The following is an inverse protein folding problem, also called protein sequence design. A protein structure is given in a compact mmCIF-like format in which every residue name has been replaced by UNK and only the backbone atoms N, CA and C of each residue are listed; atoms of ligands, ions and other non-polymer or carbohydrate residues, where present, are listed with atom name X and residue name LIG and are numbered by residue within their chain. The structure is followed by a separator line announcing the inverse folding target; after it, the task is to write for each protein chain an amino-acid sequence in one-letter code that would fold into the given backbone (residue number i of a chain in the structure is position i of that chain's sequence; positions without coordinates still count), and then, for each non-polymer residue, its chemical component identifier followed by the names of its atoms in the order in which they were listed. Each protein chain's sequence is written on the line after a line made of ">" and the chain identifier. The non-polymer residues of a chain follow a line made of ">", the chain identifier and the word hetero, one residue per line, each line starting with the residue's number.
data_IF_410925456870
#
_entry.id   IF_410925456870
#
_cell.length_a   1.000
_cell.length_b   1.000
_cell.length_c   1.000
_cell.angle_alpha   90.00
_cell.angle_beta   90.00
_cell.angle_gamma   90.00
#
_symmetry.space_group_name_H-M   'P 1'
#
loop_
_entity.id
_entity.type
_entity.pdbx_description
1 polymer ?
#
# COMPACT_ATOMS: atom_id res chain seq x y z
N UNK A 1 17.41 -17.00 -43.09
CA UNK A 1 15.92 -17.35 -42.46
C UNK A 1 15.57 -17.58 -41.31
N UNK A 2 15.08 -16.24 -40.56
CA UNK A 2 13.79 -15.41 -41.07
C UNK A 2 14.23 -13.89 -40.37
N UNK A 3 14.64 -12.55 -40.51
CA UNK A 3 14.31 -11.49 -40.16
C UNK A 3 12.88 -10.87 -40.23
N UNK A 4 11.97 -11.03 -39.77
CA UNK A 4 10.28 -11.41 -40.20
C UNK A 4 9.47 -11.33 -38.93
N UNK A 5 9.65 -11.84 -37.60
CA UNK A 5 8.99 -11.94 -36.27
C UNK A 5 9.53 -11.15 -35.24
N UNK A 6 10.53 -9.60 -35.53
CA UNK A 6 10.60 -8.88 -34.39
C UNK A 6 10.02 -7.69 -34.52
N UNK A 7 8.91 -6.94 -35.56
CA UNK A 7 7.97 -6.06 -35.83
C UNK A 7 6.69 -6.38 -35.43
N UNK A 8 6.21 -7.04 -35.24
CA UNK A 8 4.93 -7.79 -34.74
C UNK A 8 4.44 -7.36 -33.04
N UNK A 9 5.54 -7.64 -32.37
CA UNK A 9 5.45 -7.76 -31.12
C UNK A 9 5.57 -6.60 -29.81
N UNK A 10 5.39 -5.32 -30.82
CA UNK A 10 5.55 -4.38 -30.27
C UNK A 10 4.75 -3.61 -29.93
N UNK A 11 3.57 -3.80 -30.47
CA UNK A 11 2.27 -3.46 -30.58
C UNK A 11 1.47 -4.45 -29.92
N UNK A 12 1.41 -5.72 -29.64
CA UNK A 12 0.52 -6.15 -28.75
C UNK A 12 0.79 -6.27 -27.46
N UNK A 13 2.26 -5.36 -26.95
CA UNK A 13 3.13 -5.46 -25.49
C UNK A 13 2.48 -4.37 -24.65
N UNK A 14 1.57 -3.15 -25.94
CA UNK A 14 0.83 -2.31 -24.83
C UNK A 14 -0.54 -2.44 -24.40
N UNK A 15 -0.93 -3.25 -24.60
CA UNK A 15 -2.24 -3.76 -24.14
C UNK A 15 -2.33 -4.49 -22.94
N UNK A 16 -1.24 -5.02 -22.74
CA UNK A 16 -0.96 -6.53 -21.28
C UNK A 16 -0.29 -5.69 -20.37
N UNK A 17 0.03 -4.19 -20.35
CA UNK A 17 1.04 -3.62 -19.18
C UNK A 17 0.17 -3.10 -18.21
N UNK A 18 -1.38 -2.88 -18.45
CA UNK A 18 -1.90 -2.48 -17.58
C UNK A 18 -3.02 -3.12 -16.44
N UNK A 19 -3.04 -4.86 -17.31
CA UNK A 19 -4.50 -5.45 -16.99
C UNK A 19 -5.07 -5.19 -15.95
N UNK A 20 -4.26 -4.96 -14.67
CA UNK A 20 -5.02 -4.86 -13.25
C UNK A 20 -6.09 -3.56 -13.28
N UNK A 21 -4.67 -2.58 -13.54
CA UNK A 21 -5.69 -0.83 -13.38
C UNK A 21 -6.32 -0.79 -14.74
N UNK A 22 -5.96 -1.15 -15.75
CA UNK A 22 -7.88 -0.97 -16.93
C UNK A 22 -8.38 -1.92 -16.55
N UNK A 23 -8.51 -3.01 -15.96
CA UNK A 23 -9.30 -3.59 -15.64
C UNK A 23 -10.70 -2.55 -14.50
N UNK A 24 -9.84 -1.51 -13.71
CA UNK A 24 -10.57 -0.77 -12.73
C UNK A 24 -10.75 0.26 -13.61
N UNK A 25 -10.59 0.46 -14.86
CA UNK A 25 -10.77 1.68 -15.66
C UNK A 25 -9.97 2.81 -15.61
N UNK A 26 -8.66 2.59 -14.90
CA UNK A 26 -7.22 3.39 -15.25
C UNK A 26 -6.63 3.44 -16.52
N UNK A 27 -7.09 4.46 -17.48
CA UNK A 27 -6.16 4.36 -18.49
C UNK A 27 -4.44 5.21 -18.15
N UNK A 28 -4.02 4.13 -17.66
CA UNK A 28 -2.51 5.36 -17.90
C UNK A 28 -1.70 4.77 -18.79
N UNK A 29 -2.35 6.15 -19.46
CA UNK A 29 -1.25 6.41 -20.72
C UNK A 29 -0.03 6.67 -20.61
N UNK A 30 0.70 5.62 -21.73
CA UNK A 30 2.31 5.48 -22.15
C UNK A 30 3.21 7.03 -21.76
N UNK A 31 2.87 7.40 -20.09
CA UNK A 31 3.92 8.02 -19.56
C UNK A 31 3.55 9.84 -19.48
N UNK A 32 2.49 9.93 -19.57
CA UNK A 32 1.94 11.54 -19.49
C UNK A 32 1.03 11.84 -18.45
N UNK A 33 1.29 10.84 -16.90
CA UNK A 33 -0.35 11.77 -15.74
C UNK A 33 0.40 12.54 -15.16
N UNK A 34 0.20 13.88 -15.52
CA UNK A 34 0.12 15.16 -15.05
C UNK A 34 -0.85 15.14 -14.03
N UNK A 35 -1.34 16.47 -13.03
CA UNK A 35 -2.12 16.58 -11.65
C UNK A 35 -3.26 16.66 -12.07
N UNK A 36 -4.05 17.21 -13.80
CA UNK A 36 -5.77 17.42 -13.56
C UNK A 36 -5.68 15.75 -13.88
N UNK A 37 -4.62 14.73 -14.48
CA UNK A 37 -5.38 13.59 -15.23
C UNK A 37 -5.27 12.55 -13.54
N UNK A 38 -4.54 12.59 -12.75
CA UNK A 38 -4.15 12.33 -11.07
C UNK A 38 -5.64 12.22 -10.39
N UNK A 39 -6.03 13.28 -10.34
CA UNK A 39 -7.02 14.16 -9.92
C UNK A 39 -8.14 14.12 -10.33
N UNK A 40 -8.45 14.06 -11.81
CA UNK A 40 -9.94 13.09 -12.23
C UNK A 40 -9.58 11.54 -12.07
N UNK A 41 -8.46 10.85 -12.16
CA UNK A 41 -8.37 9.37 -11.70
C UNK A 41 -9.01 9.00 -10.32
N UNK A 42 -8.85 10.28 -9.62
CA UNK A 42 -8.96 9.85 -7.80
C UNK A 42 -10.65 10.18 -7.66
N UNK A 43 -10.70 11.19 -8.48
CA UNK A 43 -12.42 11.72 -8.70
C UNK A 43 -13.23 10.30 -8.86
N UNK A 44 -13.12 9.74 -10.25
CA UNK A 44 -13.61 8.59 -10.69
C UNK A 44 -13.39 7.48 -9.96
N UNK A 45 -12.29 7.11 -8.49
CA UNK A 45 -12.19 6.18 -7.97
C UNK A 45 -12.28 6.28 -6.80
N UNK A 46 -13.49 7.31 -6.57
CA UNK A 46 -14.23 8.20 -4.95
C UNK A 46 -14.60 6.96 -4.00
N UNK A 47 -15.35 5.73 -5.35
CA UNK A 47 -16.29 4.87 -4.41
C UNK A 47 -15.16 4.22 -3.93
N UNK A 48 -14.04 3.21 -4.46
CA UNK A 48 -13.01 2.95 -4.24
C UNK A 48 -12.14 3.44 -2.63
N UNK A 49 -11.72 4.62 -2.70
CA UNK A 49 -10.70 5.22 -2.14
C UNK A 49 -12.01 6.00 -1.12
N UNK A 50 -13.04 5.89 -1.25
CA UNK A 50 -13.99 6.32 -0.01
C UNK A 50 -13.48 7.83 0.50
N UNK A 51 -13.01 8.62 -0.77
CA UNK A 51 -12.48 10.42 -0.92
C UNK A 51 -13.67 11.11 -1.69
N UNK A 52 -14.11 12.03 -1.21
CA UNK A 52 -15.07 12.80 -1.41
C UNK A 52 -14.68 13.75 -2.21
N UNK A 53 -15.38 13.65 -3.78
CA UNK A 53 -15.08 14.04 -5.17
C UNK A 53 -14.49 15.80 -4.99
N UNK A 54 -15.05 16.68 -4.00
CA UNK A 54 -14.32 17.68 -3.72
C UNK A 54 -13.13 17.62 -3.01
N UNK A 55 -12.92 16.15 -2.30
CA UNK A 55 -11.30 15.95 -1.41
C UNK A 55 -10.34 16.06 -2.63
N UNK A 56 -10.31 15.34 -3.89
CA UNK A 56 -9.85 15.06 -4.87
C UNK A 56 -8.64 15.89 -5.17
N UNK A 57 -8.59 17.35 -5.38
CA UNK A 57 -7.65 18.42 -5.44
C UNK A 57 -7.03 18.05 -4.37
N UNK A 58 -7.17 18.35 -3.46
CA UNK A 58 -6.54 18.33 -1.85
C UNK A 58 -5.60 16.93 -1.52
N UNK A 59 -6.08 16.16 -2.34
CA UNK A 59 -5.71 14.69 -1.86
C UNK A 59 -4.18 14.58 -3.09
N UNK A 60 -4.30 14.82 -3.94
CA UNK A 60 -3.52 15.05 -5.31
C UNK A 60 -2.73 16.09 -5.03
N UNK A 61 -2.82 17.01 -4.57
CA UNK A 61 -1.98 18.18 -4.60
C UNK A 61 -0.50 17.09 -3.18
N UNK A 62 -1.43 17.28 -2.28
CA UNK A 62 -0.32 16.89 -0.99
C UNK A 62 1.02 15.79 -1.19
N UNK A 63 0.21 14.44 -2.28
CA UNK A 63 0.99 13.51 -2.89
C UNK A 63 2.07 13.89 -3.93
N UNK A 64 1.53 14.60 -4.97
CA UNK A 64 1.98 15.16 -6.06
C UNK A 64 2.87 16.16 -6.31
N UNK A 65 2.48 16.97 -5.82
CA UNK A 65 2.48 18.59 -5.98
C UNK A 65 4.77 18.85 -6.07
N UNK A 66 4.90 17.87 -4.98
CA UNK A 66 6.58 17.96 -5.33
C UNK A 66 7.56 17.85 -6.42
N UNK A 67 6.56 17.00 -7.62
CA UNK A 67 7.60 17.19 -8.93
C UNK A 67 6.69 17.14 -10.44
N UNK A 68 7.52 17.51 -10.96
CA UNK A 68 6.36 17.43 -12.42
C UNK A 68 6.80 16.29 -13.54
N UNK A 69 8.01 15.31 -12.97
CA UNK A 69 8.41 14.36 -13.37
C UNK A 69 7.20 13.22 -13.23
N UNK A 70 6.52 13.06 -14.80
CA UNK A 70 5.53 12.28 -15.01
C UNK A 70 5.22 10.63 -14.35
N UNK A 71 6.83 10.07 -14.83
CA UNK A 71 6.75 8.86 -13.95
C UNK A 71 6.73 8.80 -12.46
N UNK A 72 7.55 9.69 -11.64
CA UNK A 72 7.43 10.26 -10.30
C UNK A 72 5.76 10.29 -9.76
N UNK A 73 5.27 11.17 -10.11
CA UNK A 73 3.87 11.53 -10.44
C UNK A 73 2.64 10.25 -10.10
N UNK A 74 3.14 9.25 -11.06
CA UNK A 74 2.51 7.90 -11.25
C UNK A 74 2.86 6.97 -10.09
N UNK A 75 4.27 6.75 -9.50
CA UNK A 75 4.25 6.10 -7.82
C UNK A 75 3.77 6.93 -6.81
N UNK A 76 3.81 8.04 -6.90
CA UNK A 76 3.04 9.24 -5.93
C UNK A 76 1.58 8.24 -5.92
N UNK A 77 1.08 8.43 -6.96
CA UNK A 77 -0.03 8.18 -7.12
C UNK A 77 -0.59 6.93 -6.58
N UNK A 78 0.47 5.88 -7.06
CA UNK A 78 0.02 4.40 -6.47
C UNK A 78 0.14 4.33 -5.02
N UNK A 79 1.27 5.53 -3.92
CA UNK A 79 1.06 5.06 -3.10
C UNK A 79 -0.07 6.18 -2.42
N UNK A 80 -0.37 7.44 -2.93
CA UNK A 80 -1.81 7.82 -2.30
C UNK A 80 -2.67 6.64 -2.57
N UNK A 81 -2.91 5.78 -3.22
CA UNK A 81 -4.12 4.51 -3.32
C UNK A 81 -3.49 3.39 -2.45
N UNK A 82 -1.95 2.98 -2.08
CA UNK A 82 -2.30 2.33 -1.40
C UNK A 82 -2.58 3.16 0.22
N UNK A 83 -2.28 3.98 0.45
CA UNK A 83 -2.15 4.75 2.09
C UNK A 83 -3.64 5.07 2.26
N UNK A 84 -4.55 5.14 0.95
CA UNK A 84 -5.97 5.28 1.52
C UNK A 84 -6.94 4.45 1.85
N UNK A 85 -6.24 3.16 0.48
CA UNK A 85 -6.97 1.47 1.04
C UNK A 85 -6.75 0.89 1.76
N UNK A 86 -5.45 0.69 2.39
CA UNK A 86 -4.51 -0.05 3.01
C UNK A 86 -3.81 0.25 4.31
N UNK A 87 -3.17 1.25 4.17
CA UNK A 87 -2.46 1.88 5.17
C UNK A 87 -3.09 2.43 6.36
N UNK A 88 -3.47 3.72 5.83
CA UNK A 88 -4.30 4.59 7.00
C UNK A 88 -5.51 3.86 7.35
N UNK A 89 -6.47 2.73 6.76
CA UNK A 89 -7.37 2.23 7.46
C UNK A 89 -6.81 1.07 8.79
N UNK A 90 -5.63 0.59 8.11
CA UNK A 90 -5.29 -0.60 8.72
C UNK A 90 -3.99 0.35 10.09
N UNK A 91 -3.66 0.78 10.00
CA UNK A 91 -2.78 2.01 11.29
C UNK A 91 -4.05 2.69 12.33
N UNK A 92 -5.67 2.80 11.31
CA UNK A 92 -6.00 3.56 12.56
C UNK A 92 -7.07 2.13 13.27
N UNK A 93 -7.26 0.76 12.44
CA UNK A 93 -7.49 -0.19 13.15
C UNK A 93 -6.54 -0.80 14.32
N UNK A 94 -5.81 -0.97 14.39
CA UNK A 94 -4.48 -0.89 14.92
C UNK A 94 -4.40 0.20 16.41
N UNK A 95 -4.72 0.95 16.23
CA UNK A 95 -4.50 2.26 17.45
C UNK A 95 -6.06 1.64 18.29
N UNK A 96 -7.27 1.96 17.59
CA UNK A 96 -8.34 1.82 18.07
C UNK A 96 -8.41 0.06 19.32
N UNK A 97 -8.04 -0.82 18.33
CA UNK A 97 -7.57 -2.21 18.91
C UNK A 97 -6.80 -1.91 20.08
N UNK A 98 -5.58 -1.54 20.29
CA UNK A 98 -4.95 -0.82 21.15
C UNK A 98 -5.34 -0.69 22.13
N UNK A 99 -5.82 0.57 22.08
CA UNK A 99 -6.91 1.59 23.03
C UNK A 99 -7.69 0.86 23.35
N UNK A 100 -8.31 -0.22 23.09
CA UNK A 100 -9.38 -1.35 23.84
C UNK A 100 -8.91 -2.55 25.15
N UNK A 101 -7.57 -2.39 25.02
CA UNK A 101 -6.52 -2.84 25.96
C UNK A 101 -5.76 -4.32 25.75
N UNK A 102 -6.33 -4.68 24.00
CA UNK A 102 -5.90 -5.75 23.49
C UNK A 102 -4.55 -5.72 23.12
N UNK A 103 -3.42 -6.75 23.07
CA UNK A 103 -2.39 -6.80 22.81
C UNK A 103 -2.53 -7.07 20.86
N UNK A 104 -1.71 -5.31 20.64
CA UNK A 104 -2.08 -5.54 18.80
C UNK A 104 -0.60 -6.03 18.47
N UNK A 105 -0.46 -5.96 17.12
CA UNK A 105 0.74 -5.81 16.48
C UNK A 105 1.21 -5.71 15.17
N UNK A 106 2.03 -5.17 14.55
CA UNK A 106 1.56 -4.47 13.16
C UNK A 106 3.03 -5.17 12.51
N UNK A 107 3.01 -5.28 11.23
CA UNK A 107 4.03 -5.38 10.46
C UNK A 107 3.78 -4.91 9.27
N UNK A 108 4.97 -4.20 8.30
CA UNK A 108 5.24 -3.84 7.16
C UNK A 108 6.00 -4.89 6.19
N UNK A 109 5.49 -5.52 5.07
CA UNK A 109 5.82 -6.43 4.61
C UNK A 109 6.82 -5.99 3.37
N UNK A 110 8.25 -5.51 2.85
CA UNK A 110 9.16 -5.32 1.86
C UNK A 110 9.98 -6.16 1.48
N UNK A 111 9.23 -7.27 1.03
CA UNK A 111 9.62 -8.21 0.02
C UNK A 111 9.73 -8.68 -1.41
N UNK A 112 10.26 -9.22 -2.30
CA UNK A 112 10.10 -9.21 -3.61
C UNK A 112 10.10 -10.46 -4.24
N UNK A 113 9.11 -12.05 -4.45
CA UNK A 113 9.37 -12.97 -4.45
C UNK A 113 9.99 -13.04 -5.72
N UNK A 114 11.17 -13.81 -6.25
CA UNK A 114 11.49 -13.87 -7.06
C UNK A 114 10.85 -14.75 -7.94
N UNK A 115 9.66 -15.69 -8.17
CA UNK A 115 9.02 -15.82 -8.80
C UNK A 115 7.77 -14.84 -9.82
N UNK A 116 7.41 -13.50 -8.41
CA UNK A 116 6.93 -12.37 -9.11
C UNK A 116 7.10 -12.47 -10.58
N UNK A 117 6.20 -12.24 -11.87
CA UNK A 117 5.76 -11.95 -13.00
C UNK A 117 7.08 -11.04 -13.53
N UNK A 118 7.54 -11.16 -14.67
CA UNK A 118 8.50 -10.15 -15.58
C UNK A 118 8.08 -9.42 -15.90
N UNK A 119 6.55 -8.73 -16.03
CA UNK A 119 6.14 -7.48 -15.85
C UNK A 119 5.74 -6.84 -14.89
N UNK A 120 6.26 -7.48 -13.58
CA UNK A 120 5.99 -6.89 -12.56
C UNK A 120 7.59 -5.78 -12.40
N UNK A 121 7.56 -4.19 -12.42
CA UNK A 121 9.18 -3.13 -12.57
C UNK A 121 9.64 -3.90 -11.22
N UNK A 122 11.03 -4.40 -11.48
CA UNK A 122 12.21 -5.01 -10.16
C UNK A 122 12.05 -3.96 -9.07
N UNK A 123 12.03 -2.33 -9.06
CA UNK A 123 11.51 -2.06 -8.18
C UNK A 123 10.86 -2.24 -7.17
N UNK A 124 9.41 -2.75 -7.89
CA UNK A 124 8.60 -2.65 -6.99
C UNK A 124 8.67 -4.37 -5.88
N UNK A 125 8.66 -4.02 -4.47
CA UNK A 125 8.95 -4.64 -3.42
C UNK A 125 7.23 -4.70 -2.51
N UNK A 126 7.14 -5.68 -1.70
CA UNK A 126 5.64 -6.07 -0.97
C UNK A 126 4.47 -5.06 -1.63
N UNK A 127 4.31 -5.92 -2.74
CA UNK A 127 2.95 -5.87 -3.84
C UNK A 127 2.05 -6.42 -3.46
N UNK A 128 0.79 -6.32 -3.48
CA UNK A 128 -0.59 -7.14 -2.86
C UNK A 128 -0.55 -8.22 -2.63
N UNK A 129 0.00 -9.35 -1.87
CA UNK A 129 -0.05 -10.00 -1.79
C UNK A 129 0.94 -11.45 -1.56
N UNK A 130 2.26 -10.46 -1.73
CA UNK A 130 3.64 -11.03 -1.44
C UNK A 130 3.55 -11.75 -0.02
N UNK A 131 3.20 -11.29 0.64
CA UNK A 131 3.49 -11.87 2.32
C UNK A 131 2.70 -13.28 2.46
N UNK A 132 1.74 -13.95 1.60
CA UNK A 132 0.98 -14.94 1.70
C UNK A 132 2.08 -15.97 0.97
N UNK A 133 2.85 -15.74 -0.16
CA UNK A 133 4.05 -17.05 -0.16
C UNK A 133 4.86 -17.30 0.73
N UNK A 134 5.27 -16.03 1.44
CA UNK A 134 5.94 -16.10 3.05
C UNK A 134 5.43 -16.91 4.10
N UNK A 135 4.33 -16.40 4.31
CA UNK A 135 2.66 -17.12 5.55
C UNK A 135 2.76 -18.42 5.12
N UNK A 136 2.51 -19.10 4.11
CA UNK A 136 1.95 -20.46 3.30
C UNK A 136 3.15 -21.07 2.96
N UNK A 137 4.74 -20.73 3.17
CA UNK A 137 5.74 -21.21 2.22
C UNK A 137 5.73 -22.09 0.98
N UNK A 138 5.00 -21.22 0.57
CA UNK A 138 4.82 -21.25 -1.35
C UNK A 138 6.13 -21.78 -1.94
N UNK A 139 6.62 -22.20 -2.93
CA UNK A 139 8.03 -22.74 -3.63
C UNK A 139 9.12 -21.96 -3.31
N UNK A 140 9.66 -21.89 -2.31
CA UNK A 140 10.94 -21.16 -2.39
C UNK A 140 12.06 -21.08 -2.82
N UNK A 141 12.51 -20.31 -4.38
CA UNK A 141 13.44 -20.55 -4.90
C UNK A 141 14.93 -20.62 -5.21
N UNK A 142 14.64 -19.21 -3.58
CA UNK A 142 15.78 -19.19 -2.79
C UNK A 142 16.39 -19.27 -1.65
N UNK A 143 17.29 -19.92 -1.13
CA UNK A 143 17.51 -19.71 0.32
C UNK A 143 17.45 -18.82 0.70
N UNK A 144 17.89 -17.20 0.65
CA UNK A 144 17.32 -15.95 1.35
C UNK A 144 15.84 -16.31 1.98
N UNK A 145 14.35 -16.42 0.46
CA UNK A 145 13.57 -16.80 0.39
C UNK A 145 13.08 -17.50 1.44
N UNK A 146 13.69 -19.19 1.69
CA UNK A 146 13.40 -19.74 2.02
C UNK A 146 13.28 -19.38 3.74
N UNK A 147 14.33 -18.61 4.15
CA UNK A 147 14.91 -18.58 5.56
C UNK A 147 13.86 -17.00 5.55
N UNK A 148 13.09 -16.13 5.30
CA UNK A 148 12.45 -15.58 5.07
C UNK A 148 11.39 -15.78 5.55
N UNK A 149 10.76 -16.86 4.83
CA UNK A 149 9.28 -17.95 4.95
C UNK A 149 9.42 -18.28 5.95
N UNK A 150 10.82 -19.47 6.93
CA UNK A 150 10.46 -19.74 7.93
C UNK A 150 10.34 -18.90 9.13
N UNK A 151 11.41 -17.74 9.33
CA UNK A 151 10.66 -16.86 9.99
C UNK A 151 9.32 -16.77 10.23
N UNK A 152 8.83 -16.01 8.95
CA UNK A 152 7.54 -15.26 8.77
C UNK A 152 6.60 -16.46 9.34
N UNK A 153 6.48 -17.43 8.64
CA UNK A 153 5.67 -18.89 9.86
C UNK A 153 6.02 -19.23 11.18
N UNK A 154 7.48 -18.69 11.66
CA UNK A 154 7.12 -19.14 12.65
C UNK A 154 6.70 -17.95 13.89
N UNK A 155 7.13 -16.75 13.23
CA UNK A 155 6.18 -15.53 13.63
C UNK A 155 4.83 -15.58 13.82
N UNK A 156 3.79 -16.36 13.10
CA UNK A 156 2.61 -16.56 12.89
C UNK A 156 2.15 -18.09 13.97
N UNK A 157 3.06 -18.58 13.89
CA UNK A 157 2.48 -19.65 14.22
C UNK A 157 3.05 -19.85 16.13
N UNK A 158 3.64 -18.67 16.37
CA UNK A 158 3.71 -18.22 17.66
C UNK A 158 2.57 -17.34 18.20
N UNK A 159 2.23 -16.38 17.52
CA UNK A 159 1.41 -15.98 17.25
C UNK A 159 -0.24 -16.56 17.50
N UNK A 160 -0.31 -17.69 16.72
CA UNK A 160 -1.59 -18.58 16.84
C UNK A 160 -1.66 -19.25 18.45
N UNK A 161 -0.35 -19.77 18.78
CA UNK A 161 0.02 -20.59 20.05
C UNK A 161 -0.19 -19.51 21.31
N UNK A 162 -0.17 -18.01 21.42
CA UNK A 162 0.45 -17.64 22.69
C UNK A 162 -0.18 -15.83 22.55
N UNK A 163 -1.27 -15.56 21.38
CA UNK A 163 -0.56 -14.74 21.18
C UNK A 163 0.18 -13.05 20.82
N UNK A 164 1.08 -14.04 20.99
CA UNK A 164 2.72 -12.89 20.63
C UNK A 164 3.89 -13.62 19.98
N UNK A 165 3.73 -13.34 18.68
CA UNK A 165 4.76 -14.00 17.92
C UNK A 165 6.36 -13.67 18.01
N UNK A 166 6.86 -13.25 18.87
CA UNK A 166 8.25 -13.29 19.40
C UNK A 166 8.24 -15.04 20.09
N UNK A 167 9.84 -15.06 19.55
CA UNK A 167 10.34 -16.83 20.16
C UNK A 167 11.54 -16.78 19.56
N UNK A 168 12.54 -17.89 20.31
CA UNK A 168 14.04 -17.87 19.91
C UNK A 168 14.51 -18.02 18.97
N UNK A 169 15.47 -17.11 18.36
CA UNK A 169 16.01 -17.10 17.24
C UNK A 169 14.92 -16.03 16.02
N UNK A 170 14.67 -15.12 16.62
CA UNK A 170 13.43 -14.19 15.76
C UNK A 170 14.33 -12.75 16.31
N UNK A 171 14.00 -11.89 15.21
CA UNK A 171 14.36 -10.34 15.05
C UNK A 171 12.79 -9.96 15.99
N UNK A 172 13.17 -9.30 17.66
CA UNK A 172 11.94 -8.69 18.24
C UNK A 172 10.97 -7.89 17.80
N UNK A 173 9.82 -8.50 17.53
CA UNK A 173 8.56 -8.03 17.45
C UNK A 173 7.71 -7.04 18.60
N UNK A 174 8.08 -5.61 18.81
CA UNK A 174 7.42 -4.73 19.43
C UNK A 174 5.85 -5.03 19.51
N UNK A 175 5.64 -5.06 20.77
CA UNK A 175 4.04 -4.76 21.12
C UNK A 175 3.25 -3.31 20.25
N UNK A 176 2.72 -3.27 19.32
CA UNK A 176 2.04 -1.85 18.66
C UNK A 176 1.13 -1.26 20.16
N UNK A 177 2.20 -0.23 20.97
CA UNK A 177 1.80 -0.11 22.27
C UNK A 177 1.71 1.75 21.96
N UNK A 178 1.49 2.61 22.50
CA UNK A 178 1.33 3.89 22.38
C UNK A 178 3.11 4.70 21.92
N UNK A 179 4.17 3.82 21.91
CA UNK A 179 5.21 4.15 20.82
C UNK A 179 4.79 3.45 19.17
N UNK A 180 3.89 3.01 18.91
CA UNK A 180 3.67 2.36 17.79
C UNK A 180 4.67 1.52 17.26
N UNK A 181 5.44 0.90 17.95
CA UNK A 181 6.45 -0.11 17.45
C UNK A 181 5.58 -1.21 16.50
N UNK A 182 6.18 -1.38 15.25
CA UNK A 182 5.86 -2.13 14.47
C UNK A 182 7.20 -3.27 13.83
N UNK A 183 6.81 -4.11 13.14
CA UNK A 183 8.20 -4.76 12.50
C UNK A 183 8.06 -4.23 11.01
N UNK A 184 9.48 -4.15 10.74
CA UNK A 184 9.73 -4.41 9.06
C UNK A 184 10.11 -5.72 8.75
N UNK A 185 9.06 -6.10 7.54
CA UNK A 185 9.84 -7.72 7.01
C UNK A 185 10.30 -7.68 5.51
N UNK A 186 11.11 -8.40 5.75
CA UNK A 186 11.96 -7.72 4.32
C UNK A 186 13.39 -8.71 4.51
N UNK A 187 14.41 -8.31 3.19
CA UNK A 187 15.80 -8.55 3.14
C UNK A 187 16.24 -8.50 4.72
N UNK A 188 16.06 -7.23 5.39
CA UNK A 188 16.62 -6.70 6.67
C UNK A 188 14.83 -6.92 7.43
N UNK A 189 15.44 -7.27 8.28
CA UNK A 189 13.44 -7.50 9.59
C UNK A 189 14.20 -6.69 10.27
N UNK A 190 13.55 -5.85 10.98
CA UNK A 190 13.94 -5.19 12.02
C UNK A 190 12.41 -4.28 12.78
N UNK A 191 12.80 -3.84 13.85
CA UNK A 191 11.50 -3.17 14.37
C UNK A 191 11.92 -1.61 13.97
N UNK A 192 10.63 -1.12 14.45
CA UNK A 192 10.21 0.19 13.75
C UNK A 192 9.56 0.85 14.63
N UNK A 193 9.23 2.12 14.34
CA UNK A 193 8.31 3.33 15.15
C UNK A 193 7.26 3.91 13.98
N UNK A 194 6.15 3.93 14.41
CA UNK A 194 4.87 5.28 14.19
C UNK A 194 4.91 4.84 12.62
N UNK A 195 4.26 3.93 11.80
CA UNK A 195 3.98 3.28 10.59
C UNK A 195 3.01 4.19 10.02
N UNK A 196 3.39 5.39 8.76
CA UNK A 196 2.62 6.00 8.08
C UNK A 196 2.11 7.46 8.90
N UNK A 197 2.53 7.30 10.02
CA UNK A 197 2.00 8.82 11.01
C UNK A 197 1.73 9.83 10.41
N UNK A 198 2.36 10.60 9.24
CA UNK A 198 1.89 11.40 8.83
C UNK A 198 0.60 11.51 8.13
N UNK A 199 0.86 10.25 7.00
CA UNK A 199 -0.22 9.91 6.03
C UNK A 199 -1.42 9.59 6.96
N UNK A 200 -1.20 9.12 8.25
CA UNK A 200 -2.82 9.32 9.06
C UNK A 200 -3.07 10.62 9.54
N UNK A 201 -2.64 11.23 9.89
CA UNK A 201 -2.75 12.85 10.51
C UNK A 201 -3.11 13.59 9.47
N UNK A 202 -2.75 13.19 8.54
CA UNK A 202 -3.63 13.99 7.34
C UNK A 202 -4.79 13.70 6.70
N UNK A 203 -4.66 12.53 6.66
CA UNK A 203 -6.17 11.80 6.42
C UNK A 203 -7.36 11.81 7.45
N UNK A 204 -6.84 12.13 8.08
CA UNK A 204 -8.06 12.08 9.38
C UNK A 204 -8.39 13.68 9.58
N UNK A 205 -7.30 14.83 9.55
CA UNK A 205 -7.43 16.23 8.96
C UNK A 205 -8.57 16.65 8.53
N UNK A 206 -8.24 15.71 7.06
CA UNK A 206 -8.85 16.52 5.85
C UNK A 206 -9.95 15.92 6.08
N UNK A 207 -10.81 14.72 6.44
CA UNK A 207 -11.73 14.11 6.26
C UNK A 207 -12.75 15.35 7.77
N UNK A 208 -12.18 14.93 8.70
CA UNK A 208 -12.67 15.65 9.55
C UNK A 208 -13.46 16.84 9.54
N UNK A 209 -12.63 18.02 8.89
CA UNK A 209 -12.62 19.26 8.25
C UNK A 209 -13.95 19.48 7.25
N UNK A 210 -13.94 18.29 6.26
CA UNK A 210 -14.99 18.01 5.65
C UNK A 210 -16.29 17.96 5.94
N UNK A 211 -15.93 16.81 7.13
CA UNK A 211 -17.50 16.55 8.11
C UNK A 211 -18.15 17.69 8.60
N UNK A 212 -16.87 18.11 9.43
CA UNK A 212 -17.80 19.69 9.99
C UNK A 212 -18.08 20.57 9.40
N UNK A 213 -17.29 20.55 7.99
CA UNK A 213 -18.23 21.64 6.98
C UNK A 213 -19.61 21.42 6.59
N UNK A 214 -19.88 20.22 6.21
CA UNK A 214 -21.24 19.53 5.80
C UNK A 214 -22.26 20.07 6.94
N UNK A 215 -22.01 19.60 8.42
CA UNK A 215 -22.56 19.90 9.51
C UNK A 215 -23.22 20.74 9.47
N UNK A 216 -22.17 22.24 9.48
CA UNK A 216 -22.41 23.58 9.22
C UNK A 216 -23.54 24.19 8.21
N UNK A 217 -23.21 23.47 7.33
CA UNK A 217 -24.17 24.24 6.07
C UNK A 217 -25.34 23.81 5.91
N UNK A 218 -25.75 21.95 6.40
CA UNK A 218 -27.00 21.40 6.78
C UNK A 218 -28.01 22.27 7.57
N UNK A 219 -27.11 22.63 9.13
CA UNK A 219 -28.02 23.09 10.20
C UNK A 219 -27.90 25.08 9.70
N UNK A 220 -27.64 25.61 8.17
CA UNK A 220 -27.60 26.77 7.67
C UNK A 220 -29.15 27.01 7.11
N UNK A 221 -29.55 25.89 6.69
CA UNK A 221 -30.41 25.46 5.24
C UNK A 221 -31.78 25.33 6.23
N UNK A 222 -31.61 24.87 7.39
CA UNK A 222 -32.80 24.11 8.01
C UNK A 222 -33.79 25.74 8.92
N UNK A 223 -32.83 26.77 8.61
CA UNK A 223 -33.46 28.03 9.70
C UNK A 223 -33.82 29.05 8.62
#
# INVERSE_FOLDING_TARGET
>A
MSLWYRDRVRRANFHERTATLEMMGYPLSEGKLDQEEATALVQKSYFLLNIPKELAPVATEKYLAGTDDPVKKKDLLLDLIADRVFGVPSVNVARHHRDSGAPTYMYEFQYRPSFSSDMRPTTVAGDHGDEIFSVFGAPLLKEEETNLSKMVMKFWANFARNGNPNGEGLPHWPVYDQKEGYLQIGVTTQAAEKLKAEEVAFWTELLSKEAAKKASRTAHVEL
#
